data_IF_407724536700
#
_entry.id   IF_407724536700
#
_cell.length_a   1.000
_cell.length_b   1.000
_cell.length_c   1.000
_cell.angle_alpha   90.00
_cell.angle_beta   90.00
_cell.angle_gamma   90.00
#
_symmetry.space_group_name_H-M   'P 1'
#
loop_
_entity.id
_entity.type
_entity.pdbx_description
1 polymer ?
#
# COMPACT_ATOMS: atom_id res chain seq x y z
N UNK A 1 8.17 0.58 8.40
CA UNK A 1 9.22 -0.25 7.15
C UNK A 1 10.14 -1.31 7.92
N UNK A 2 10.89 -1.09 9.17
CA UNK A 2 11.49 -2.69 9.90
C UNK A 2 10.32 -3.59 10.45
N UNK A 3 9.30 -3.34 10.41
CA UNK A 3 8.36 -4.33 11.17
C UNK A 3 7.88 -5.51 9.64
N UNK A 4 7.84 -4.72 8.31
CA UNK A 4 7.31 -5.39 7.01
C UNK A 4 7.99 -6.69 6.40
N UNK A 5 9.42 -7.29 7.26
CA UNK A 5 10.62 -8.03 6.58
C UNK A 5 10.61 -9.41 7.66
N UNK A 6 9.86 -9.40 8.67
CA UNK A 6 10.61 -10.62 9.85
C UNK A 6 9.76 -12.14 9.57
N UNK A 7 10.07 -12.17 8.47
CA UNK A 7 8.87 -13.43 8.79
C UNK A 7 7.56 -14.21 8.85
N UNK A 8 6.88 -13.05 9.78
CA UNK A 8 5.46 -13.45 9.62
C UNK A 8 4.40 -12.24 9.34
N UNK A 9 4.82 -11.84 8.08
CA UNK A 9 3.88 -11.50 6.82
C UNK A 9 4.60 -11.20 5.75
N UNK A 10 3.55 -11.77 4.41
CA UNK A 10 4.44 -11.96 3.09
C UNK A 10 3.88 -10.31 2.66
N UNK A 11 4.55 -9.40 2.11
CA UNK A 11 4.48 -8.29 2.22
C UNK A 11 4.61 -7.72 0.59
N UNK A 12 3.66 -7.00 0.44
CA UNK A 12 3.48 -6.13 -0.62
C UNK A 12 3.51 -4.15 -0.53
N UNK A 13 4.29 -3.97 -1.14
CA UNK A 13 4.46 -2.84 -0.64
C UNK A 13 4.86 -1.92 -2.25
N UNK A 14 3.74 -0.48 -2.61
CA UNK A 14 3.31 0.23 -3.68
C UNK A 14 3.52 1.69 -3.38
N UNK A 15 4.04 1.94 -4.45
CA UNK A 15 3.99 3.66 -4.45
C UNK A 15 4.05 4.00 -6.08
N UNK A 16 3.08 5.52 -6.69
CA UNK A 16 2.74 5.59 -8.17
C UNK A 16 4.12 6.10 -8.65
N UNK A 17 5.28 6.42 -7.71
CA UNK A 17 6.66 6.75 -8.29
C UNK A 17 7.95 5.48 -8.05
N UNK A 18 8.00 5.14 -9.26
CA UNK A 18 9.40 4.61 -9.75
C UNK A 18 10.41 4.85 -9.01
N UNK A 19 10.71 6.28 -8.93
CA UNK A 19 11.90 6.44 -7.66
C UNK A 19 11.71 6.02 -6.78
N UNK A 20 10.58 5.91 -6.07
CA UNK A 20 10.33 5.83 -4.88
C UNK A 20 10.94 4.30 -4.12
N UNK A 21 10.05 3.24 -5.27
CA UNK A 21 10.23 2.13 -5.26
C UNK A 21 11.88 1.61 -5.44
N UNK A 22 12.27 2.34 -6.24
CA UNK A 22 13.91 2.17 -6.79
C UNK A 22 14.78 2.04 -5.53
N UNK A 23 14.37 3.36 -4.95
CA UNK A 23 14.93 4.44 -3.40
C UNK A 23 14.98 2.69 -2.01
N UNK A 24 13.90 2.54 -2.29
CA UNK A 24 13.33 1.57 -0.84
C UNK A 24 14.14 0.43 -1.30
N UNK A 25 14.20 -0.19 -3.08
CA UNK A 25 14.93 -1.29 -2.99
C UNK A 25 16.44 -1.30 -2.85
N UNK A 26 16.57 0.13 -3.15
CA UNK A 26 18.34 0.10 -2.92
C UNK A 26 18.43 0.19 -1.10
N UNK A 27 17.52 1.07 -0.64
CA UNK A 27 17.28 1.44 1.06
C UNK A 27 17.66 -0.43 2.45
N UNK A 28 16.94 -1.16 1.25
CA UNK A 28 16.40 -2.26 2.09
C UNK A 28 16.66 -3.96 1.00
N UNK A 29 18.00 -3.80 0.70
CA UNK A 29 18.44 -4.63 0.14
C UNK A 29 18.14 -5.96 0.02
N UNK A 30 17.78 -6.36 1.33
CA UNK A 30 18.07 -7.52 1.95
C UNK A 30 16.26 -7.99 2.63
N UNK A 31 15.42 -6.47 1.93
CA UNK A 31 14.42 -6.82 2.56
C UNK A 31 13.18 -8.19 1.46
N UNK A 32 12.44 -9.34 2.68
CA UNK A 32 11.35 -9.42 1.68
C UNK A 32 10.19 -9.02 0.84
N UNK A 33 10.01 -8.03 1.24
CA UNK A 33 9.25 -7.24 0.29
C UNK A 33 8.82 -7.25 -0.85
N UNK A 34 7.41 -7.70 -1.02
CA UNK A 34 7.46 -7.13 -2.70
C UNK A 34 7.22 -5.70 -2.94
N UNK A 35 8.06 -5.14 -3.66
CA UNK A 35 8.12 -3.66 -4.31
C UNK A 35 7.55 -3.46 -5.52
N UNK A 36 6.27 -2.36 -5.72
CA UNK A 36 5.95 -2.72 -7.15
C UNK A 36 5.31 -1.30 -7.14
N UNK A 37 5.58 -0.79 -8.43
CA UNK A 37 5.05 0.51 -8.83
C UNK A 37 3.42 0.66 -9.67
N UNK A 38 2.44 1.02 -8.56
CA UNK A 38 1.18 0.90 -8.72
C UNK A 38 0.48 2.27 -8.38
N UNK A 39 -0.67 2.31 -8.96
CA UNK A 39 -2.06 3.67 -8.36
C UNK A 39 -3.02 3.24 -7.86
N UNK A 40 -3.06 3.72 -6.26
CA UNK A 40 -4.49 3.44 -5.70
C UNK A 40 -5.72 3.31 -6.31
N UNK A 41 -5.71 4.32 -7.06
CA UNK A 41 -6.96 4.99 -8.22
C UNK A 41 -7.36 3.74 -9.26
N UNK A 42 -6.38 2.86 -9.72
CA UNK A 42 -6.43 1.90 -10.97
C UNK A 42 -5.67 0.65 -10.51
N UNK A 43 -5.86 -0.08 -9.28
CA UNK A 43 -5.23 -0.99 -7.99
C UNK A 43 -5.14 -2.18 -9.58
N UNK A 44 -3.68 -2.68 -9.31
CA UNK A 44 -3.56 -4.47 -10.07
C UNK A 44 -4.81 -5.37 -9.76
N UNK A 45 -5.17 -5.80 -11.04
CA UNK A 45 -6.22 -6.90 -10.75
C UNK A 45 -5.97 -7.73 -9.74
N UNK A 46 -5.01 -8.20 -9.01
CA UNK A 46 -4.51 -9.27 -8.69
C UNK A 46 -4.66 -9.15 -7.16
N UNK A 47 -4.78 -7.83 -6.35
CA UNK A 47 -4.96 -6.99 -5.43
C UNK A 47 -6.38 -7.48 -4.84
N UNK A 48 -7.44 -7.11 -5.75
CA UNK A 48 -8.74 -7.22 -4.85
C UNK A 48 -8.63 -8.33 -4.45
N UNK A 49 -9.27 -8.20 -2.98
CA UNK A 49 -9.90 -9.33 -2.10
C UNK A 49 -8.80 -9.86 -1.61
N UNK A 50 -7.24 -9.75 -1.87
CA UNK A 50 -6.43 -10.77 -1.39
C UNK A 50 -5.31 -10.16 -0.73
N UNK A 51 -5.32 -8.99 0.57
CA UNK A 51 -4.90 -9.05 1.65
C UNK A 51 -5.59 -8.79 3.00
N UNK A 52 -4.89 -9.50 3.64
CA UNK A 52 -5.41 -9.42 5.60
C UNK A 52 -5.34 -8.32 5.58
N UNK A 53 -4.56 -7.58 5.79
CA UNK A 53 -4.44 -6.26 6.33
C UNK A 53 -3.56 -4.86 5.60
N UNK A 54 -4.48 -4.23 5.08
CA UNK A 54 -3.53 -2.86 4.51
C UNK A 54 -3.06 -1.80 5.70
N UNK A 55 -2.10 -1.37 5.50
CA UNK A 55 -2.10 -0.64 6.24
C UNK A 55 -1.46 0.72 5.45
N UNK A 56 -1.78 1.84 5.68
CA UNK A 56 -2.30 3.13 4.89
C UNK A 56 -1.37 4.57 5.75
N UNK A 57 0.02 4.96 5.25
CA UNK A 57 0.40 6.06 6.54
C UNK A 57 0.70 7.19 5.49
N UNK A 58 0.11 8.14 5.56
CA UNK A 58 0.76 9.48 4.93
C UNK A 58 0.15 9.53 3.55
N UNK A 59 -0.41 8.61 2.57
CA UNK A 59 -0.88 8.30 1.68
C UNK A 59 -1.94 9.59 1.37
N UNK A 60 -3.19 9.42 2.21
CA UNK A 60 -4.76 10.05 1.79
C UNK A 60 -4.01 11.52 1.81
N UNK A 61 -3.59 11.59 2.99
CA UNK A 61 -3.12 13.33 3.57
C UNK A 61 -2.16 13.70 2.26
N UNK A 62 -1.07 13.27 1.54
CA UNK A 62 -0.54 13.82 0.32
C UNK A 62 -1.15 14.14 -1.00
N UNK A 63 -2.60 13.74 -0.57
CA UNK A 63 -3.16 13.43 -2.14
C UNK A 63 -3.81 15.13 -2.15
N UNK A 64 -3.76 15.72 -3.26
CA UNK A 64 -4.26 17.31 -2.98
C UNK A 64 -5.56 17.13 -2.93
N UNK A 65 -6.63 18.24 -2.34
CA UNK A 65 -7.99 18.23 -2.64
C UNK A 65 -8.51 18.70 -3.80
N UNK A 66 -9.71 17.44 -4.32
CA UNK A 66 -10.21 17.68 -5.67
C UNK A 66 -11.17 16.49 -6.00
N UNK A 67 -11.35 15.40 -4.76
CA UNK A 67 -12.39 14.17 -5.06
C UNK A 67 -11.45 12.99 -5.30
N UNK A 68 -10.10 13.03 -5.47
CA UNK A 68 -9.16 12.33 -5.48
C UNK A 68 -8.65 11.38 -4.38
N UNK A 69 -8.74 12.32 -3.35
CA UNK A 69 -8.39 11.88 -1.53
C UNK A 69 -9.90 10.50 -1.55
N UNK A 70 -10.92 11.54 -1.82
CA UNK A 70 -11.93 10.33 -1.18
C UNK A 70 -12.10 8.81 -2.63
N UNK A 71 -11.58 9.11 -3.70
CA UNK A 71 -11.82 7.93 -4.51
C UNK A 71 -10.50 6.87 -3.76
N UNK A 72 -9.28 7.17 -3.59
CA UNK A 72 -8.33 6.68 -3.18
C UNK A 72 -9.16 5.76 -2.09
N UNK A 73 -9.00 6.58 -1.08
CA UNK A 73 -10.15 5.58 0.34
C UNK A 73 -11.02 4.88 0.20
N UNK A 74 -12.07 5.46 -1.02
CA UNK A 74 -12.95 4.16 -1.54
C UNK A 74 -12.46 2.65 -2.14
N UNK A 75 -11.27 2.79 -2.74
CA UNK A 75 -10.13 2.02 -3.07
C UNK A 75 -9.73 0.46 -2.42
N UNK A 76 -9.15 1.60 -1.49
CA UNK A 76 -8.66 0.70 -0.25
C UNK A 76 -8.92 -0.82 0.34
N UNK A 77 -10.50 -0.47 0.63
CA UNK A 77 -11.69 -1.77 1.73
C UNK A 77 -11.70 -2.50 0.51
N UNK A 78 -11.22 -2.77 -1.25
CA UNK A 78 -11.71 -3.72 -1.66
C UNK A 78 -10.57 -4.44 -1.83
N UNK A 79 -9.25 -3.95 -1.56
CA UNK A 79 -8.23 -4.91 -2.16
C UNK A 79 -8.17 -5.85 -0.64
N UNK A 80 -9.20 -5.90 0.27
CA UNK A 80 -9.26 -6.67 1.61
C UNK A 80 -9.78 -7.81 1.52
N UNK A 81 -9.73 -8.81 1.35
CA UNK A 81 -10.17 -10.47 1.71
C UNK A 81 -11.48 -10.35 2.88
N UNK A 82 -11.97 -11.06 2.36
CA UNK A 82 -13.58 -11.28 3.23
C UNK A 82 -13.31 -11.31 4.87
N UNK A 83 -13.75 -10.31 5.37
CA UNK A 83 -13.57 -10.46 7.32
C UNK A 83 -12.67 -9.87 7.74
N UNK A 84 -11.75 -8.98 7.15
CA UNK A 84 -10.69 -8.55 7.69
C UNK A 84 -10.29 -7.12 8.18
N UNK A 85 -9.28 -6.95 8.80
CA UNK A 85 -9.41 -5.11 9.38
C UNK A 85 -8.36 -4.45 8.41
N UNK A 86 -8.87 -3.09 8.14
CA UNK A 86 -8.13 -2.08 7.51
C UNK A 86 -7.95 -0.71 9.28
N UNK A 87 -6.23 -0.92 9.00
CA UNK A 87 -5.62 -0.32 9.95
C UNK A 87 -5.77 1.49 9.15
N UNK A 88 -6.01 2.17 9.06
CA UNK A 88 -5.74 3.81 8.31
C UNK A 88 -5.18 4.55 9.78
N UNK A 89 -3.96 5.34 9.32
CA UNK A 89 -3.79 6.47 10.45
C UNK A 89 -3.89 7.58 10.31
N UNK A 90 -4.97 8.16 10.86
CA UNK A 90 -5.17 9.57 10.49
C UNK A 90 -4.83 10.47 11.52
N UNK A 91 -4.29 11.14 11.15
CA UNK A 91 -4.06 12.51 12.18
C UNK A 91 -5.14 13.44 12.36
#
# INVERSE_FOLDING_TARGET
MQLAGKHWFDVTAFDISQHCIDWCKERFPNSTVEWLVGDILDPIEEWYGNFDVIIEIHILQAIPDGGIREQAAEQMPKLLAKMVRCFVLED
#
